data_IF_654391374663
#
_entry.id   IF_654391374663
#
_cell.length_a   1.000
_cell.length_b   1.000
_cell.length_c   1.000
_cell.angle_alpha   90.00
_cell.angle_beta   90.00
_cell.angle_gamma   90.00
#
_symmetry.space_group_name_H-M   'P 1'
#
loop_
_entity.id
_entity.type
_entity.pdbx_description
1 polymer ?
#
# COMPACT_ATOMS: atom_id res chain seq x y z
N UNK A 1 -5.75 -6.75 6.75
CA UNK A 1 -4.39 -6.27 6.87
C UNK A 1 -3.31 -6.87 6.14
N UNK A 2 -3.06 -8.16 7.01
CA UNK A 2 -1.79 -8.80 6.54
C UNK A 2 -2.18 -9.55 4.84
N UNK A 3 -3.06 -9.67 4.20
CA UNK A 3 -2.88 -9.73 2.91
C UNK A 3 -2.71 -8.82 1.93
N UNK A 4 -2.70 -7.27 2.46
CA UNK A 4 -2.15 -6.48 1.89
C UNK A 4 -0.37 -6.22 1.79
N UNK A 5 0.02 -5.97 3.42
CA UNK A 5 0.99 -6.05 3.43
C UNK A 5 1.95 -7.46 2.44
N UNK A 6 1.36 -8.46 2.81
CA UNK A 6 2.04 -9.53 1.79
C UNK A 6 1.85 -9.05 0.35
N UNK A 7 1.33 -8.83 -0.12
CA UNK A 7 0.82 -8.73 -1.29
C UNK A 7 2.00 -7.45 -2.02
N UNK A 8 1.93 -6.20 -0.89
CA UNK A 8 3.16 -4.95 -1.38
C UNK A 8 4.76 -6.00 -1.20
N UNK A 9 4.72 -6.61 0.05
CA UNK A 9 5.92 -7.47 -0.09
C UNK A 9 6.41 -8.17 -1.67
N UNK A 10 5.27 -9.13 -2.17
CA UNK A 10 5.40 -9.39 -3.26
C UNK A 10 5.69 -9.04 -4.50
N UNK A 11 4.96 -7.93 -4.42
CA UNK A 11 5.57 -6.75 -5.77
C UNK A 11 6.48 -6.33 -5.81
N UNK A 12 7.68 -6.36 -4.70
CA UNK A 12 9.55 -6.48 -4.52
C UNK A 12 9.51 -4.56 -4.78
N UNK A 13 7.90 -3.86 -4.94
CA UNK A 13 8.56 -2.54 -4.92
C UNK A 13 9.04 -1.53 -3.60
N UNK A 14 10.14 -0.71 -3.73
CA UNK A 14 10.66 -0.27 -2.78
C UNK A 14 9.94 1.08 -1.86
N UNK A 15 9.05 -0.03 -1.02
CA UNK A 15 7.71 0.60 -0.17
C UNK A 15 7.67 0.00 1.07
N UNK A 16 7.33 0.01 1.99
CA UNK A 16 7.60 -0.09 3.88
C UNK A 16 6.27 0.02 4.17
N UNK A 17 5.37 -1.21 4.24
CA UNK A 17 3.86 -1.66 4.50
C UNK A 17 4.05 -1.75 5.92
N UNK A 18 3.00 -0.88 7.01
CA UNK A 18 3.11 -1.27 8.14
C UNK A 18 1.89 -1.58 9.06
N UNK A 19 1.65 -2.13 9.61
CA UNK A 19 0.08 -2.22 10.38
C UNK A 19 -0.10 -1.73 11.66
N UNK A 20 -0.84 -1.02 11.54
CA UNK A 20 -1.46 0.04 12.68
C UNK A 20 -2.79 -0.18 13.56
N UNK A 21 -2.45 -1.13 13.97
CA UNK A 21 -4.02 -1.71 14.54
C UNK A 21 -4.80 -2.74 13.48
N UNK A 22 -5.85 -1.25 12.88
CA UNK A 22 -6.40 -2.03 11.95
C UNK A 22 -6.25 -1.67 10.60
N UNK A 23 -5.07 -0.48 10.61
CA UNK A 23 -4.81 0.30 9.13
C UNK A 23 -3.45 -0.19 8.96
N UNK A 24 -3.43 0.27 7.68
CA UNK A 24 -1.89 -0.48 7.14
C UNK A 24 -1.57 1.13 6.84
N UNK A 25 -0.46 1.33 6.99
CA UNK A 25 0.86 2.39 6.52
C UNK A 25 1.43 2.16 5.75
N UNK A 26 1.83 2.74 4.29
CA UNK A 26 2.36 2.61 3.65
C UNK A 26 3.57 3.78 3.14
N UNK A 27 4.60 3.68 3.50
CA UNK A 27 5.53 4.67 3.36
C UNK A 27 6.54 4.05 1.89
N UNK A 28 6.54 5.23 1.29
CA UNK A 28 7.31 4.74 0.05
C UNK A 28 8.47 5.86 -0.55
N UNK A 29 9.52 5.62 -1.16
CA UNK A 29 10.79 6.69 -1.93
C UNK A 29 10.43 7.47 -2.51
N UNK A 30 9.61 6.74 -3.37
CA UNK A 30 9.36 7.11 -4.87
C UNK A 30 7.78 7.35 -5.32
N UNK A 31 7.01 8.33 -5.12
CA UNK A 31 5.43 8.47 -5.72
C UNK A 31 5.19 7.75 -6.73
N UNK A 32 5.64 7.68 -7.79
CA UNK A 32 5.65 6.55 -8.90
C UNK A 32 5.06 4.97 -8.34
N UNK A 33 6.46 4.50 -7.38
CA UNK A 33 6.14 2.88 -6.84
C UNK A 33 4.42 3.16 -6.08
N UNK A 34 4.42 3.88 -5.29
CA UNK A 34 3.27 4.41 -4.38
C UNK A 34 2.00 4.64 -5.36
N UNK A 35 2.48 4.78 -6.08
CA UNK A 35 1.01 4.84 -7.31
C UNK A 35 0.75 4.14 -7.79
N UNK A 36 2.04 2.53 -8.27
CA UNK A 36 1.79 1.64 -8.42
C UNK A 36 1.16 0.81 -7.61
N UNK A 37 1.66 0.67 -6.23
CA UNK A 37 1.04 -0.24 -5.39
C UNK A 37 -0.42 -0.13 -5.46
N UNK A 38 -0.57 1.19 -5.51
CA UNK A 38 -2.03 1.46 -5.33
C UNK A 38 -2.71 0.89 -6.66
N UNK A 39 -2.49 0.77 -7.67
CA UNK A 39 -2.94 0.56 -9.03
C UNK A 39 -3.37 -0.87 -9.26
N UNK A 40 -2.17 -1.69 -8.47
CA UNK A 40 -2.30 -3.01 -8.19
C UNK A 40 -2.82 -3.28 -7.15
N UNK A 41 -3.01 -2.78 -6.35
CA UNK A 41 -4.17 -3.18 -5.11
C UNK A 41 -5.45 -2.48 -5.47
N UNK A 42 -6.00 -1.54 -6.38
CA UNK A 42 -7.30 -1.46 -7.14
C UNK A 42 -7.62 -2.57 -7.94
N UNK A 43 -6.45 -3.31 -8.59
CA UNK A 43 -6.48 -4.27 -10.02
C UNK A 43 -6.40 -5.46 -9.05
N UNK A 44 -6.22 -6.03 -8.04
CA UNK A 44 -6.58 -6.87 -7.17
C UNK A 44 -8.02 -6.89 -6.51
N UNK A 45 -8.47 -7.05 -6.84
CA UNK A 45 -10.24 -7.45 -6.24
C UNK A 45 -10.17 -7.92 -5.19
N UNK A 46 -9.68 -7.13 -3.77
CA UNK A 46 -10.28 -7.45 -2.34
C UNK A 46 -11.58 -7.52 -1.97
N UNK A 47 -12.42 -6.59 -2.69
CA UNK A 47 -13.74 -6.06 -2.09
C UNK A 47 -13.64 -5.47 -1.14
N UNK A 48 -12.68 -4.65 -0.89
CA UNK A 48 -12.86 -3.66 0.36
C UNK A 48 -12.09 -2.50 -0.01
N UNK A 49 -12.99 -1.42 0.38
CA UNK A 49 -12.59 0.07 -0.04
C UNK A 49 -12.12 0.33 0.49
N UNK A 50 -10.08 0.08 -0.14
CA UNK A 50 -9.36 0.71 0.98
C UNK A 50 -9.39 2.16 0.15
N UNK A 51 -9.60 3.17 1.47
CA UNK A 51 -8.89 4.81 1.65
C UNK A 51 -7.86 4.82 1.60
N UNK A 52 -6.76 5.54 0.69
CA UNK A 52 -5.75 5.66 0.73
C UNK A 52 -5.53 7.59 1.25
N UNK A 53 -5.22 7.58 2.76
CA UNK A 53 -5.21 8.94 3.38
C UNK A 53 -3.53 9.07 3.67
N UNK A 54 -3.48 10.35 4.23
CA UNK A 54 -2.09 10.85 4.49
C UNK A 54 -1.13 10.48 3.60
N UNK A 55 -1.05 11.29 2.35
CA UNK A 55 -0.03 11.50 1.67
C UNK A 55 1.02 12.63 2.14
N UNK A 56 2.14 11.89 3.12
CA UNK A 56 3.14 13.01 3.60
C UNK A 56 4.49 12.89 2.97
N UNK A 57 4.26 14.49 1.63
CA UNK A 57 5.73 14.24 1.14
C UNK A 57 6.52 15.08 2.60
N UNK A 58 7.54 14.23 2.49
CA UNK A 58 8.43 15.09 3.58
C UNK A 58 9.96 14.87 3.00
#
# INVERSE_FOLDING_TARGET
AKEIVRFIKDSKLKVQASIQGETVRVSGKDRDTLQDVISKLKAKDFGIDMKFDNYRTN
#
